data_IF_290590112278
#
_entry.id   IF_290590112278
#
_cell.length_a   1.000
_cell.length_b   1.000
_cell.length_c   1.000
_cell.angle_alpha   90.00
_cell.angle_beta   90.00
_cell.angle_gamma   90.00
#
_symmetry.space_group_name_H-M   'P 1'
#
loop_
_entity.id
_entity.type
_entity.pdbx_description
1 polymer ?
#
# COMPACT_ATOMS: atom_id res chain seq x y z
N UNK A 1 -41.48 -1.39 -8.97
CA UNK A 1 -40.74 -2.28 -8.55
C UNK A 1 -40.89 -1.95 -7.44
N UNK A 2 -40.41 -2.69 -6.27
CA UNK A 2 -40.33 -2.95 -5.35
C UNK A 2 -39.12 -1.94 -4.67
N UNK A 3 -39.75 -1.33 -3.30
CA UNK A 3 -38.53 -0.42 -2.41
C UNK A 3 -37.46 -1.47 -2.24
N UNK A 4 -37.34 -2.91 -1.85
CA UNK A 4 -36.41 -3.56 -1.75
C UNK A 4 -35.31 -3.93 -3.45
N UNK A 5 -36.16 -3.93 -4.54
CA UNK A 5 -35.76 -3.62 -5.60
C UNK A 5 -34.64 -2.77 -6.27
N UNK A 6 -34.64 -1.43 -6.13
CA UNK A 6 -34.59 -0.03 -6.14
C UNK A 6 -33.47 0.14 -5.11
N UNK A 7 -33.38 -0.30 -4.08
CA UNK A 7 -32.42 -0.74 -3.04
C UNK A 7 -31.09 -1.82 -3.53
N UNK A 8 -31.46 -2.39 -4.32
CA UNK A 8 -30.27 -3.90 -4.54
C UNK A 8 -30.03 -3.35 -5.96
N UNK A 9 -30.70 -2.60 -6.47
CA UNK A 9 -30.13 -2.03 -8.03
C UNK A 9 -28.90 -0.98 -7.13
N UNK A 10 -29.40 -0.03 -6.59
CA UNK A 10 -27.89 0.70 -5.45
C UNK A 10 -26.96 0.24 -5.51
N UNK A 11 -27.01 -0.95 -4.33
CA UNK A 11 -26.31 -1.63 -4.01
C UNK A 11 -25.76 -2.32 -4.97
N UNK A 12 -25.87 -2.20 -6.25
CA UNK A 12 -24.92 -2.96 -7.45
C UNK A 12 -24.30 -1.84 -7.54
N UNK A 13 -25.05 -0.66 -8.05
CA UNK A 13 -24.37 0.20 -8.91
C UNK A 13 -22.85 0.93 -7.79
N UNK A 14 -23.05 1.18 -6.16
CA UNK A 14 -22.40 0.71 -4.82
C UNK A 14 -20.76 -0.05 -5.48
N UNK A 15 -21.43 -1.30 -5.84
CA UNK A 15 -20.26 -2.04 -5.90
C UNK A 15 -19.29 -1.83 -7.06
N UNK A 16 -19.79 -1.35 -7.90
CA UNK A 16 -19.46 -1.47 -9.19
C UNK A 16 -18.65 0.20 -8.99
N UNK A 17 -19.12 0.94 -8.14
CA UNK A 17 -18.07 2.14 -8.34
C UNK A 17 -16.73 1.65 -7.03
N UNK A 18 -17.25 0.88 -6.19
CA UNK A 18 -16.15 0.61 -5.36
C UNK A 18 -15.61 -0.44 -6.00
N UNK A 19 -15.91 -1.05 -7.08
CA UNK A 19 -14.64 -1.79 -7.90
C UNK A 19 -13.64 -0.65 -8.83
N UNK A 20 -14.44 0.32 -9.09
CA UNK A 20 -13.49 1.55 -9.98
C UNK A 20 -12.32 1.42 -8.89
N UNK A 21 -12.79 1.90 -7.89
CA UNK A 21 -11.75 2.59 -6.62
C UNK A 21 -10.92 2.08 -6.74
N UNK A 22 -11.12 0.22 -6.27
CA UNK A 22 -10.61 -0.52 -5.53
C UNK A 22 -9.13 -0.69 -6.72
N UNK A 23 -9.49 -1.01 -8.49
CA UNK A 23 -8.88 -0.95 -9.38
C UNK A 23 -8.12 0.31 -9.80
N UNK A 24 -8.39 1.15 -9.14
CA UNK A 24 -7.13 2.78 -9.34
C UNK A 24 -6.39 2.25 -8.35
N UNK A 25 -7.21 1.71 -7.41
CA UNK A 25 -6.01 1.93 -6.04
C UNK A 25 -4.60 1.19 -6.02
N UNK A 26 -5.46 -0.55 -6.90
CA UNK A 26 -4.18 -0.94 -7.73
C UNK A 26 -3.05 -0.61 -8.37
N UNK A 27 -4.07 0.09 -9.52
CA UNK A 27 -2.90 0.74 -10.21
C UNK A 27 -1.99 1.97 -9.85
N UNK A 28 -2.23 2.13 -8.66
CA UNK A 28 -1.43 3.14 -7.71
C UNK A 28 -0.33 3.07 -7.37
N UNK A 29 -0.51 1.19 -6.30
CA UNK A 29 -0.06 0.60 -5.69
C UNK A 29 1.27 0.24 -6.38
N UNK A 30 1.20 -0.41 -7.82
CA UNK A 30 1.78 -0.58 -9.16
C UNK A 30 2.51 0.22 -9.38
N UNK A 31 2.14 1.93 -9.70
CA UNK A 31 2.75 2.95 -10.11
C UNK A 31 3.65 3.05 -8.70
N UNK A 32 3.20 3.22 -7.86
CA UNK A 32 4.76 3.55 -6.41
C UNK A 32 5.63 2.60 -6.78
N UNK A 33 5.34 1.26 -7.27
CA UNK A 33 6.28 0.46 -7.19
C UNK A 33 7.66 0.61 -7.93
N UNK A 34 7.06 1.11 -9.02
CA UNK A 34 8.19 1.84 -9.83
C UNK A 34 8.79 3.26 -9.56
N UNK A 35 7.82 3.67 -9.22
CA UNK A 35 8.36 5.32 -8.27
C UNK A 35 9.54 4.90 -7.41
N UNK A 36 9.21 3.52 -6.35
CA UNK A 36 10.25 3.35 -5.70
C UNK A 36 11.22 2.80 -6.16
N UNK A 37 11.29 1.89 -7.55
CA UNK A 37 12.69 1.12 -8.17
C UNK A 37 13.51 2.17 -8.71
N UNK A 38 12.64 3.48 -9.05
CA UNK A 38 13.73 4.56 -9.48
C UNK A 38 14.09 5.87 -8.70
N UNK A 39 14.23 5.76 -7.43
CA UNK A 39 13.92 6.52 -6.33
C UNK A 39 13.40 7.83 -6.57
N UNK A 40 12.39 8.00 -7.24
CA UNK A 40 11.43 9.08 -7.57
C UNK A 40 10.81 9.69 -6.27
N UNK A 41 11.42 10.41 -5.39
CA UNK A 41 10.68 10.50 -4.25
C UNK A 41 9.57 11.78 -4.36
N UNK A 42 9.30 12.17 -5.17
CA UNK A 42 8.39 13.45 -6.56
C UNK A 42 7.41 12.65 -7.04
N UNK A 43 7.66 11.34 -7.50
CA UNK A 43 6.43 10.21 -7.95
C UNK A 43 5.57 9.60 -6.59
N UNK A 44 6.49 9.16 -5.56
CA UNK A 44 5.93 8.44 -4.21
C UNK A 44 5.70 9.50 -3.67
N UNK A 45 5.61 10.68 -3.40
CA UNK A 45 4.68 11.40 -2.68
C UNK A 45 3.30 11.69 -3.85
N UNK A 46 3.18 11.48 -4.61
CA UNK A 46 2.17 12.14 -6.08
C UNK A 46 1.07 10.67 -5.84
N UNK A 47 2.30 9.63 -5.73
CA UNK A 47 1.03 8.69 -5.65
C UNK A 47 0.19 8.04 -4.44
N UNK A 48 1.25 8.29 -3.33
CA UNK A 48 0.34 8.58 -2.16
C UNK A 48 -0.30 8.99 -1.80
N UNK A 49 -0.40 10.44 -2.04
CA UNK A 49 -1.48 11.34 -1.81
C UNK A 49 -2.74 10.69 -2.63
N UNK A 50 -2.63 10.02 -3.79
CA UNK A 50 -3.59 9.92 -4.59
C UNK A 50 -4.07 8.35 -3.99
N UNK A 51 -3.47 7.58 -3.30
CA UNK A 51 -3.98 6.26 -2.63
C UNK A 51 -4.71 6.92 -1.41
N UNK A 52 -4.37 7.42 -1.02
CA UNK A 52 -4.78 8.39 0.65
C UNK A 52 -6.15 8.92 -0.31
N UNK A 53 -6.36 9.82 -0.95
CA UNK A 53 -7.71 9.78 -1.77
C UNK A 53 -8.55 8.94 -2.20
N UNK A 54 -8.12 7.91 -2.63
CA UNK A 54 -8.86 6.48 -3.47
C UNK A 54 -9.29 5.70 -2.36
N UNK A 55 -8.62 5.75 -0.92
CA UNK A 55 -9.09 4.94 0.20
C UNK A 55 -10.14 5.71 1.09
N UNK A 56 -10.24 6.72 1.02
CA UNK A 56 -10.85 7.61 1.41
C UNK A 56 -12.61 7.49 0.63
N UNK A 57 -12.40 7.30 -0.60
CA UNK A 57 -13.33 7.29 -1.39
C UNK A 57 -13.93 5.78 -1.09
N UNK A 58 -13.27 4.70 -1.24
CA UNK A 58 -13.59 3.22 -0.80
C UNK A 58 -14.14 3.37 0.71
N UNK A 59 -13.80 4.21 1.84
CA UNK A 59 -14.29 3.78 2.80
C UNK A 59 -15.76 4.95 2.87
N UNK A 60 -15.97 6.20 2.44
CA UNK A 60 -17.37 6.57 2.32
C UNK A 60 -18.04 5.25 1.58
N UNK A 61 -17.74 4.62 0.09
CA UNK A 61 -18.68 3.82 -0.35
C UNK A 61 -19.05 2.85 0.54
N UNK A 62 -17.87 2.40 1.54
CA UNK A 62 -18.91 0.97 2.23
C UNK A 62 -19.58 1.48 3.29
N UNK A 63 -19.48 2.71 3.82
CA UNK A 63 -20.28 3.65 4.71
C UNK A 63 -21.86 4.01 4.16
N UNK A 64 -22.24 4.01 2.76
CA UNK A 64 -23.06 3.77 2.22
C UNK A 64 -23.88 2.57 1.92
N UNK A 65 -22.56 2.05 1.49
CA UNK A 65 -23.42 0.23 1.89
C UNK A 65 -23.63 -0.53 2.69
N UNK A 66 -22.87 -0.04 3.65
CA UNK A 66 -23.87 -0.59 5.41
C UNK A 66 -25.25 -0.15 5.51
N UNK A 67 -25.44 1.15 5.60
CA UNK A 67 -26.65 1.95 5.21
C UNK A 67 -27.78 1.46 4.33
N UNK A 68 -27.38 1.34 3.13
CA UNK A 68 -28.25 0.64 2.17
C UNK A 68 -28.72 -1.12 2.72
N UNK A 69 -27.64 -1.52 3.77
CA UNK A 69 -27.83 -2.93 3.79
C UNK A 69 -28.80 -2.80 5.27
N UNK A 70 -28.35 -2.09 6.39
CA UNK A 70 -29.64 -1.94 7.49
C UNK A 70 -31.01 -1.32 6.69
N UNK A 71 -31.38 -0.63 5.82
CA UNK A 71 -32.61 -0.23 5.12
C UNK A 71 -33.07 -1.05 4.38
N UNK A 72 -32.46 -2.67 4.06
CA UNK A 72 -32.76 -3.84 3.59
C UNK A 72 -33.47 -4.86 4.58
N UNK A 73 -33.79 -4.06 6.23
CA UNK A 73 -33.99 -4.89 6.86
C UNK A 73 -32.89 -5.67 8.27
N UNK A 74 -31.67 -5.59 7.36
CA UNK A 74 -30.70 -6.96 8.01
C UNK A 74 -29.57 -6.02 7.77
N UNK A 75 -29.21 -4.98 8.80
CA UNK A 75 -27.85 -3.68 8.94
C UNK A 75 -26.61 -4.85 8.79
N UNK A 76 -26.62 -6.08 9.17
CA UNK A 76 -25.32 -7.28 9.35
C UNK A 76 -25.92 -8.04 8.01
N UNK A 77 -26.65 -8.13 7.36
CA UNK A 77 -26.87 -9.03 6.09
C UNK A 77 -25.22 -8.86 5.23
N UNK A 78 -24.64 -10.18 4.99
CA UNK A 78 -23.67 -10.12 4.07
C UNK A 78 -23.82 -9.35 2.68
N UNK A 79 -23.09 -9.51 2.03
CA UNK A 79 -23.47 -10.13 0.31
C UNK A 79 -23.91 -10.78 -0.04
N UNK A 80 -23.78 -12.33 0.77
CA UNK A 80 -24.14 -13.82 0.57
C UNK A 80 -25.33 -13.89 0.65
N UNK A 81 -25.88 -12.98 1.53
CA UNK A 81 -27.19 -13.24 2.48
C UNK A 81 -28.22 -12.33 1.36
N UNK A 82 -27.81 -11.21 0.78
CA UNK A 82 -28.68 -10.84 -0.25
C UNK A 82 -29.11 -11.35 -1.47
N UNK A 83 -28.27 -12.15 -2.03
CA UNK A 83 -28.31 -12.66 -3.34
C UNK A 83 -29.55 -13.55 -3.61
N UNK A 84 -30.31 -14.30 -2.85
CA UNK A 84 -31.45 -14.82 -3.12
C UNK A 84 -32.31 -14.13 -3.06
N UNK A 85 -32.50 -13.17 -2.66
CA UNK A 85 -33.62 -12.10 -2.92
C UNK A 85 -33.14 -11.20 -4.02
N UNK A 86 -31.74 -10.94 -4.51
CA UNK A 86 -31.72 -10.08 -5.88
C UNK A 86 -32.08 -11.34 -6.71
N UNK A 87 -31.97 -12.45 -6.88
CA UNK A 87 -32.48 -13.31 -7.64
C UNK A 87 -33.84 -13.23 -7.88
N UNK A 88 -34.57 -13.44 -7.04
CA UNK A 88 -35.90 -13.43 -7.30
C UNK A 88 -36.53 -12.14 -7.48
N UNK A 89 -35.56 -11.07 -7.28
CA UNK A 89 -36.40 -9.77 -7.86
C UNK A 89 -35.85 -9.52 -9.34
N UNK A 90 -34.87 -10.24 -9.92
CA UNK A 90 -34.23 -10.17 -11.53
C UNK A 90 -33.01 -9.02 -11.28
N UNK A 91 -32.45 -9.03 -10.54
CA UNK A 91 -31.07 -7.97 -10.07
C UNK A 91 -29.97 -9.06 -10.58
N UNK A 92 -29.35 -9.17 -11.53
CA UNK A 92 -28.43 -9.80 -11.88
C UNK A 92 -26.94 -9.24 -11.80
N UNK A 93 -25.52 -9.58 -11.60
CA UNK A 93 -24.48 -9.05 -11.05
C UNK A 93 -23.73 -8.56 -9.99
N UNK A 94 -24.29 -9.07 -8.86
CA UNK A 94 -24.40 -8.85 -7.29
C UNK A 94 -22.90 -9.76 -7.23
N UNK A 95 -23.46 -11.20 -7.22
CA UNK A 95 -22.18 -11.97 -7.21
C UNK A 95 -21.22 -12.47 -8.20
N UNK A 96 -20.95 -11.92 -9.32
CA UNK A 96 -19.89 -11.39 -10.09
C UNK A 96 -18.65 -10.21 -9.40
N UNK A 97 -20.17 -8.85 -9.09
CA UNK A 97 -19.21 -7.73 -8.72
C UNK A 97 -18.63 -8.11 -7.38
N UNK A 98 -19.19 -9.11 -6.27
CA UNK A 98 -18.16 -9.41 -4.95
C UNK A 98 -17.14 -10.33 -5.60
N UNK A 99 -17.14 -11.27 -6.78
CA UNK A 99 -15.87 -11.92 -6.82
C UNK A 99 -15.42 -10.65 -7.32
N UNK A 100 -15.19 -9.93 -8.01
CA UNK A 100 -14.09 -8.95 -8.69
C UNK A 100 -13.72 -8.31 -7.59
N UNK A 101 -14.65 -7.67 -6.85
CA UNK A 101 -13.99 -7.05 -5.32
C UNK A 101 -12.94 -7.86 -4.79
N UNK A 102 -13.38 -9.26 -4.39
CA UNK A 102 -12.29 -9.86 -3.75
C UNK A 102 -11.26 -10.33 -4.11
N UNK A 103 -11.36 -10.49 -5.98
CA UNK A 103 -9.85 -10.79 -5.99
C UNK A 103 -9.25 -9.29 -6.61
N UNK A 104 -10.03 -8.08 -6.60
CA UNK A 104 -8.97 -6.96 -6.66
C UNK A 104 -8.46 -6.98 -5.18
N UNK A 105 -8.97 -6.78 -4.08
CA UNK A 105 -8.81 -6.77 -2.90
C UNK A 105 -7.00 -7.79 -2.71
N UNK A 106 -7.34 -8.89 -2.60
CA UNK A 106 -6.34 -9.49 -3.06
C UNK A 106 -5.06 -9.20 -3.83
N UNK A 107 -5.33 -8.74 -5.29
CA UNK A 107 -4.14 -7.91 -5.99
C UNK A 107 -3.58 -6.68 -6.05
N UNK A 108 -4.34 -5.86 -4.54
CA UNK A 108 -3.92 -4.96 -4.07
C UNK A 108 -2.74 -5.34 -2.93
N UNK A 109 -3.53 -6.24 -2.11
CA UNK A 109 -2.44 -6.86 -1.14
C UNK A 109 -0.88 -7.47 -1.34
N UNK A 110 -1.26 -8.14 -2.62
CA UNK A 110 0.03 -8.96 -3.28
C UNK A 110 1.16 -7.10 -3.40
N UNK A 111 0.41 -6.76 -4.36
CA UNK A 111 0.93 -5.28 -4.76
C UNK A 111 1.66 -4.47 -3.61
N UNK A 112 1.10 -4.74 -2.25
CA UNK A 112 1.20 -3.52 -0.96
C UNK A 112 2.33 -4.20 -0.28
N UNK A 113 1.88 -5.63 -0.31
CA UNK A 113 2.91 -6.33 0.24
C UNK A 113 4.88 -6.29 -0.45
N UNK A 114 4.64 -6.24 -1.76
CA UNK A 114 5.79 -6.02 -2.71
C UNK A 114 6.43 -4.48 -2.46
N UNK A 115 5.69 -3.14 -2.60
CA UNK A 115 5.98 -1.99 -1.96
C UNK A 115 6.35 -2.06 -0.29
N UNK A 116 5.95 -2.83 0.02
CA UNK A 116 6.75 -2.92 1.66
C UNK A 116 8.03 -3.60 1.49
N UNK A 117 8.04 -4.93 0.92
CA UNK A 117 9.38 -5.15 0.71
C UNK A 117 10.56 -4.50 0.02
N UNK A 118 10.14 -3.53 -0.99
CA UNK A 118 11.27 -2.61 -1.27
C UNK A 118 11.62 -1.80 -0.29
N UNK A 119 10.70 -0.93 -0.13
CA UNK A 119 10.70 0.15 1.26
C UNK A 119 11.63 -0.50 2.08
N UNK A 120 11.38 -1.26 2.71
CA UNK A 120 12.36 -2.11 3.80
C UNK A 120 13.69 -2.72 3.16
N UNK A 121 14.27 -2.58 1.52
CA UNK A 121 15.35 -3.12 2.00
C UNK A 121 16.18 -1.79 1.11
N UNK A 122 15.11 -0.82 1.11
CA UNK A 122 16.08 0.85 0.85
C UNK A 122 16.30 1.37 2.10
N UNK A 123 15.70 0.93 3.44
CA UNK A 123 16.23 0.95 4.46
C UNK A 123 17.38 0.33 5.04
N UNK A 124 17.10 -0.76 4.48
CA UNK A 124 18.63 -1.40 5.36
C UNK A 124 19.88 -1.23 4.28
N UNK A 125 19.63 -0.71 3.26
CA UNK A 125 21.20 -0.43 2.27
C UNK A 125 21.16 0.97 3.08
N UNK A 126 20.03 2.33 3.26
CA UNK A 126 20.56 3.12 4.12
C UNK A 126 21.54 2.63 5.05
N UNK A 127 20.63 1.97 5.96
CA UNK A 127 21.63 1.82 7.02
C UNK A 127 23.08 1.50 6.95
N UNK A 128 23.64 0.61 5.83
CA UNK A 128 24.55 0.03 5.78
C UNK A 128 25.44 1.16 5.18
N UNK A 129 25.06 2.24 4.45
CA UNK A 129 25.47 2.91 4.10
C UNK A 129 26.50 4.15 4.93
N UNK A 130 25.09 4.14 6.16
CA UNK A 130 25.44 5.12 7.12
C UNK A 130 26.56 4.35 7.83
N UNK A 131 26.31 3.21 8.26
CA UNK A 131 27.34 2.23 8.92
C UNK A 131 29.00 2.20 8.35
N UNK A 132 28.70 2.07 6.73
CA UNK A 132 30.48 2.33 5.99
C UNK A 132 30.79 3.52 6.00
N UNK A 133 30.29 5.06 6.07
CA UNK A 133 30.44 6.04 5.99
C UNK A 133 30.95 6.41 7.41
N UNK A 134 30.43 5.56 8.45
CA UNK A 134 30.69 6.08 10.33
C UNK A 134 31.70 5.30 10.38
N UNK A 135 32.40 4.09 9.94
CA UNK A 135 33.56 3.44 9.79
C UNK A 135 34.60 3.79 9.10
N UNK A 136 34.04 4.29 8.13
CA UNK A 136 35.25 5.56 6.89
C UNK A 136 35.94 6.67 7.58
N UNK A 137 35.39 7.35 8.91
CA UNK A 137 35.37 8.68 9.20
C UNK A 137 36.66 8.38 10.02
N UNK A 138 38.00 8.62 9.75
CA UNK A 138 39.26 8.30 10.54
C UNK A 138 38.89 9.15 11.55
N UNK A 139 39.14 8.57 13.09
CA UNK A 139 38.95 9.67 14.13
C UNK A 139 40.33 10.42 14.28
N UNK A 140 39.54 11.52 13.30
CA UNK A 140 40.48 12.74 13.68
C UNK A 140 40.79 13.36 14.60
N UNK A 141 39.67 13.45 15.68
CA UNK A 141 39.65 13.28 17.16
C UNK A 141 40.11 12.51 18.16
N UNK A 142 40.51 12.15 18.44
CA UNK A 142 40.75 11.30 19.68
C UNK A 142 40.24 11.83 21.17
N UNK A 143 39.61 11.55 21.98
CA UNK A 143 38.48 12.08 22.78
C UNK A 143 39.43 13.15 23.81
N UNK A 144 40.84 13.25 23.64
CA UNK A 144 41.51 14.46 24.11
C UNK A 144 41.90 15.74 22.67
N UNK A 145 41.35 15.96 21.98
CA UNK A 145 41.49 16.86 20.80
C UNK A 145 42.38 17.16 20.33
N UNK A 146 44.08 15.70 20.58
CA UNK A 146 45.12 15.87 19.68
C UNK A 146 45.60 14.75 17.97
N UNK A 147 45.79 15.73 17.28
CA UNK A 147 46.12 14.67 16.17
C UNK A 147 47.33 13.99 16.76
N UNK A 148 46.44 12.20 16.31
CA UNK A 148 47.91 11.46 16.33
C UNK A 148 48.85 11.69 14.98
N UNK A 149 49.83 12.22 14.83
CA UNK A 149 50.97 12.51 14.01
C UNK A 149 51.26 10.99 14.01
N UNK A 150 51.07 10.27 12.99
CA UNK A 150 51.32 8.99 12.57
C UNK A 150 53.13 9.39 12.56
N UNK A 151 53.77 8.67 13.02
CA UNK A 151 55.27 8.29 13.37
C UNK A 151 55.74 7.82 12.48
N UNK A 152 55.78 7.96 10.85
CA UNK A 152 56.60 7.15 10.06
C UNK A 152 58.73 7.49 9.94
N UNK A 153 58.93 6.28 11.01
CA UNK A 153 60.10 6.12 11.65
C UNK A 153 60.51 4.96 12.02
N UNK A 154 61.11 3.70 11.56
CA UNK A 154 61.62 3.29 10.46
C UNK A 154 62.15 2.29 10.39
N UNK A 155 62.65 1.40 8.62
CA UNK A 155 63.02 0.17 8.34
C UNK A 155 64.17 0.19 8.95
N UNK A 156 64.73 -0.93 10.46
CA UNK A 156 65.73 -1.31 10.67
C UNK A 156 66.09 -2.94 9.78
N UNK A 157 66.80 -2.51 8.59
CA UNK A 157 67.87 -3.96 8.04
C UNK A 157 68.67 -3.61 8.88
N UNK A 158 69.09 -4.84 9.25
CA UNK A 158 70.47 -5.58 9.27
C UNK A 158 70.48 -7.05 9.41
N UNK A 159 71.11 -7.85 8.59
CA UNK A 159 71.62 -8.83 8.76
C UNK A 159 72.69 -9.44 9.46
N UNK A 160 72.51 -10.15 10.20
CA UNK A 160 74.45 -10.54 10.68
C UNK A 160 74.23 -12.33 11.42
#
# INVERSE_FOLDING_TARGET
MSDAALSLETMLNLLLEEESALRRLVGLAIQEQGALVDSDYGAIERVSNAMHAASDRIEALEQQRVKLAAGLGNAEATLEELLPLAEELGIHGLAESRLRLAALAAELQEAQEHNARLLLSAVKLRERWVNHIAGMAPSTYGSEGKQHLSQARGMVSRSA
#
